data_IF_037314431079
#
_entry.id   IF_037314431079
#
_cell.length_a   1.000
_cell.length_b   1.000
_cell.length_c   1.000
_cell.angle_alpha   90.00
_cell.angle_beta   90.00
_cell.angle_gamma   90.00
#
_symmetry.space_group_name_H-M   'P 1'
#
loop_
_entity.id
_entity.type
_entity.pdbx_description
1 polymer ?
#
# COMPACT_ATOMS: atom_id res chain seq x y z
N UNK A 1 22.46 -11.35 17.29
CA UNK A 1 23.42 -9.90 16.74
C UNK A 1 22.87 -8.68 16.71
N UNK A 2 23.47 -8.03 16.36
CA UNK A 2 22.26 -6.48 17.19
C UNK A 2 21.76 -6.12 15.37
N UNK A 3 21.62 -6.87 14.33
CA UNK A 3 20.78 -6.71 13.12
C UNK A 3 19.83 -7.58 12.49
N UNK A 4 19.25 -8.03 13.86
CA UNK A 4 17.55 -8.27 13.92
C UNK A 4 16.97 -7.04 13.82
N UNK A 5 17.65 -5.52 13.81
CA UNK A 5 17.04 -4.69 13.84
C UNK A 5 15.17 -4.41 13.19
N UNK A 6 14.63 -3.75 13.86
CA UNK A 6 13.17 -3.69 13.88
C UNK A 6 12.97 -3.12 12.04
N UNK A 7 14.38 -2.92 11.31
CA UNK A 7 14.20 -2.65 10.05
C UNK A 7 14.05 -4.18 8.77
N UNK A 8 14.25 -5.00 9.73
CA UNK A 8 14.45 -5.53 8.13
C UNK A 8 13.18 -6.48 7.75
N UNK A 9 11.89 -6.56 9.03
CA UNK A 9 10.65 -6.71 8.18
C UNK A 9 9.74 -5.94 7.14
N UNK A 10 10.43 -4.60 7.50
CA UNK A 10 10.34 -3.37 6.27
C UNK A 10 10.63 -3.76 5.45
N UNK A 11 11.90 -4.11 5.07
CA UNK A 11 12.88 -4.61 4.02
C UNK A 11 12.18 -5.48 2.98
N UNK A 12 12.05 -6.48 3.77
CA UNK A 12 11.63 -7.27 3.30
C UNK A 12 10.16 -7.21 2.96
N UNK A 13 9.30 -7.07 3.25
CA UNK A 13 8.11 -6.44 3.17
C UNK A 13 8.14 -5.65 1.73
N UNK A 14 8.48 -4.56 1.78
CA UNK A 14 8.94 -3.71 0.66
C UNK A 14 9.42 -4.89 -0.99
N UNK A 15 10.46 -5.45 -0.69
CA UNK A 15 11.26 -6.56 -1.50
C UNK A 15 9.97 -7.19 -2.39
N UNK A 16 9.30 -8.27 -0.77
CA UNK A 16 8.20 -9.29 -1.79
C UNK A 16 7.25 -8.33 -2.39
N UNK A 17 6.79 -7.21 -2.00
CA UNK A 17 5.64 -6.69 -2.51
C UNK A 17 6.21 -6.63 -3.91
N UNK A 18 7.27 -5.72 -4.23
CA UNK A 18 8.09 -5.50 -5.46
C UNK A 18 8.19 -6.71 -6.31
N UNK A 19 8.12 -8.01 -5.93
CA UNK A 19 8.71 -8.97 -6.49
C UNK A 19 7.15 -9.48 -7.06
N UNK A 20 5.60 -9.22 -6.62
CA UNK A 20 4.83 -9.91 -6.89
C UNK A 20 4.03 -10.41 -5.95
N UNK A 21 4.51 -10.64 -4.78
CA UNK A 21 4.15 -11.97 -3.34
C UNK A 21 3.75 -11.57 -2.80
N UNK A 22 2.20 -11.29 -2.68
CA UNK A 22 1.32 -10.83 -1.54
C UNK A 22 1.88 -11.94 -0.44
N UNK A 23 1.36 -13.06 -0.60
CA UNK A 23 1.65 -14.00 0.78
C UNK A 23 2.83 -13.53 1.26
N UNK A 24 3.52 -13.54 0.76
CA UNK A 24 5.12 -13.33 1.63
C UNK A 24 5.26 -11.58 2.31
N UNK A 25 4.82 -10.97 1.39
CA UNK A 25 4.40 -9.50 1.83
C UNK A 25 4.03 -9.45 3.43
N UNK A 26 2.95 -10.30 3.31
CA UNK A 26 2.11 -10.67 4.63
C UNK A 26 2.37 -11.19 5.61
N UNK A 27 3.48 -12.14 5.66
CA UNK A 27 4.11 -12.78 6.61
C UNK A 27 5.11 -11.92 7.50
N UNK A 28 5.53 -10.39 6.68
CA UNK A 28 5.70 -9.78 7.36
C UNK A 28 5.02 -8.54 8.39
N UNK A 29 3.85 -9.12 8.13
CA UNK A 29 3.13 -8.09 8.95
C UNK A 29 2.45 -8.95 10.32
N UNK A 30 2.00 -8.44 11.77
CA UNK A 30 1.52 -9.15 12.52
C UNK A 30 -0.09 -9.56 12.28
N UNK A 31 -0.90 -10.06 12.70
CA UNK A 31 -2.27 -10.61 12.79
C UNK A 31 -3.21 -9.44 13.49
N UNK A 32 -2.66 -8.63 14.10
CA UNK A 32 -3.26 -7.53 14.83
C UNK A 32 -3.17 -6.05 14.14
N UNK A 33 -2.21 -6.04 12.70
CA UNK A 33 -1.62 -5.30 12.12
C UNK A 33 -2.67 -3.93 11.93
N UNK A 34 -2.83 -2.88 12.14
CA UNK A 34 -3.19 -1.62 12.14
C UNK A 34 -2.47 -0.65 10.72
N UNK A 35 -2.69 -0.84 9.51
CA UNK A 35 -2.50 0.07 8.20
C UNK A 35 -3.27 1.52 8.43
N UNK A 36 -3.14 2.26 8.48
CA UNK A 36 -3.84 3.76 8.61
C UNK A 36 -3.62 4.49 6.89
N UNK A 37 -4.67 4.92 6.13
CA UNK A 37 -4.48 5.87 5.10
C UNK A 37 -4.92 7.15 5.65
N UNK A 38 -4.56 8.27 5.23
CA UNK A 38 -5.21 9.46 4.97
C UNK A 38 -6.33 9.81 4.16
N UNK A 39 -7.21 8.95 3.71
CA UNK A 39 -8.38 8.94 2.50
C UNK A 39 -9.52 8.50 3.60
N UNK A 40 -10.60 8.81 2.83
CA UNK A 40 -11.80 8.51 3.41
C UNK A 40 -12.36 7.38 2.51
N UNK A 41 -12.53 6.13 3.67
CA UNK A 41 -12.84 4.89 2.38
C UNK A 41 -14.03 4.54 1.97
N UNK A 42 -14.97 5.64 2.45
CA UNK A 42 -16.20 5.57 1.23
C UNK A 42 -16.18 5.96 0.26
N UNK A 43 -15.34 7.17 -0.45
CA UNK A 43 -14.77 7.46 -1.76
C UNK A 43 -13.94 6.62 -2.59
N UNK A 44 -13.04 5.38 -2.21
CA UNK A 44 -12.08 4.86 -2.78
C UNK A 44 -12.37 3.49 -1.45
N UNK A 45 -12.63 2.68 -1.23
CA UNK A 45 -12.20 1.67 -1.07
C UNK A 45 -10.87 0.85 -1.23
N UNK A 46 -10.32 0.49 -2.27
CA UNK A 46 -8.97 0.05 -1.75
C UNK A 46 -8.19 0.67 -1.30
N UNK A 47 -8.32 1.89 -1.07
CA UNK A 47 -7.49 2.91 -0.05
C UNK A 47 -8.46 3.04 1.45
N UNK A 48 -8.79 1.92 1.55
CA UNK A 48 -9.39 2.19 2.89
C UNK A 48 -7.96 1.40 3.99
N UNK A 49 -8.69 2.25 5.41
CA UNK A 49 -7.28 1.99 5.99
C UNK A 49 -8.37 0.08 6.55
N UNK A 50 -6.91 -0.70 7.07
CA UNK A 50 -7.54 -1.68 7.10
C UNK A 50 -7.06 -2.19 8.59
N UNK A 51 -7.39 -2.84 9.26
CA UNK A 51 -7.76 -3.26 11.08
C UNK A 51 -7.38 -4.88 10.78
N UNK A 52 -6.14 -5.19 11.21
CA UNK A 52 -5.66 -6.83 10.80
C UNK A 52 -5.43 -7.51 9.91
N UNK A 53 -4.71 -8.32 10.14
CA UNK A 53 -4.46 -8.95 8.28
C UNK A 53 -5.15 -9.35 7.41
N UNK A 54 -6.10 -10.06 7.94
CA UNK A 54 -7.63 -10.49 6.98
C UNK A 54 -7.92 -9.21 6.49
N UNK A 55 -7.94 -8.27 7.01
CA UNK A 55 -8.68 -6.45 6.16
C UNK A 55 -7.56 -6.45 5.41
N UNK A 56 -6.29 -6.05 5.84
CA UNK A 56 -5.35 -5.90 4.80
C UNK A 56 -5.28 -6.57 3.19
N UNK A 57 -4.79 -8.20 3.56
CA UNK A 57 -5.11 -8.65 2.71
C UNK A 57 -6.15 -8.94 1.53
N UNK A 58 -7.44 -8.66 1.95
CA UNK A 58 -8.66 -8.06 1.09
C UNK A 58 -8.28 -6.85 0.48
N UNK A 59 -7.68 -6.35 1.13
CA UNK A 59 -7.48 -4.99 0.40
C UNK A 59 -6.47 -4.77 -0.76
N UNK A 60 -5.46 -5.42 -0.42
CA UNK A 60 -4.34 -5.60 -0.95
C UNK A 60 -4.78 -6.46 -2.62
N UNK A 61 -5.63 -7.50 -2.49
CA UNK A 61 -5.82 -8.37 -3.34
C UNK A 61 -6.77 -7.56 -3.99
N UNK A 62 -7.63 -6.83 -3.42
CA UNK A 62 -8.33 -5.46 -4.39
C UNK A 62 -7.48 -4.60 -5.15
N UNK A 63 -6.71 -4.24 -5.11
CA UNK A 63 -5.62 -3.63 -5.62
C UNK A 63 -4.87 -3.87 -6.95
N UNK A 64 -4.35 -5.40 -6.27
CA UNK A 64 -3.74 -5.89 -7.33
C UNK A 64 -4.89 -6.31 -8.31
N UNK A 65 -6.41 -6.67 -8.30
CA UNK A 65 -7.19 -6.97 -8.89
C UNK A 65 -7.53 -5.98 -10.07
N UNK A 66 -7.95 -4.53 -9.34
CA UNK A 66 -7.88 -3.76 -10.34
C UNK A 66 -7.04 -2.43 -11.20
N UNK A 67 -5.31 -2.96 -10.68
CA UNK A 67 -4.17 -2.61 -10.93
C UNK A 67 -3.39 -3.54 -11.62
N UNK A 68 -2.56 -2.86 -12.55
CA UNK A 68 -1.10 -3.79 -12.92
C UNK A 68 -0.40 -2.77 -12.31
N UNK A 69 0.49 -3.37 -11.43
CA UNK A 69 2.07 -2.14 -11.03
C UNK A 69 3.17 -2.23 -11.72
N UNK A 70 3.46 -1.60 -12.64
CA UNK A 70 4.32 -0.93 -13.75
C UNK A 70 5.63 -0.97 -12.86
N UNK A 71 5.77 -0.01 -12.27
CA UNK A 71 7.09 0.20 -11.09
C UNK A 71 6.54 0.01 -9.39
N UNK A 72 7.53 -0.32 -8.96
CA UNK A 72 7.35 0.03 -7.33
C UNK A 72 8.94 0.09 -6.80
N UNK A 73 8.90 1.38 -6.71
CA UNK A 73 10.56 1.60 -6.28
C UNK A 73 10.52 2.76 -5.14
N UNK A 74 11.13 1.71 -3.95
CA UNK A 74 11.72 2.64 -3.01
C UNK A 74 12.65 4.12 -3.27
N UNK A 75 12.47 4.78 -3.28
CA UNK A 75 13.36 6.34 -3.44
C UNK A 75 14.08 6.53 -2.29
N UNK A 76 13.61 6.25 -1.22
CA UNK A 76 14.25 6.20 0.20
C UNK A 76 13.78 5.86 1.05
N UNK A 77 14.74 4.91 1.93
CA UNK A 77 14.18 4.54 2.92
C UNK A 77 15.02 4.88 4.29
N UNK A 78 14.05 5.94 5.37
CA UNK A 78 15.07 6.45 6.71
C UNK A 78 14.66 6.03 7.65
N UNK A 79 15.68 4.79 8.72
CA UNK A 79 15.30 4.15 9.67
C UNK A 79 15.67 5.48 11.00
N UNK A 80 14.43 5.83 11.32
CA UNK A 80 14.05 6.65 12.86
C UNK A 80 14.47 5.59 14.12
N UNK A 81 14.38 6.87 15.46
CA UNK A 81 14.60 5.97 16.47
C UNK A 81 13.15 5.11 16.44
N UNK A 82 11.91 5.27 16.51
CA UNK A 82 11.14 5.11 16.62
C UNK A 82 9.54 3.87 14.86
N UNK A 83 10.35 4.09 14.06
CA UNK A 83 10.03 3.96 13.17
C UNK A 83 10.73 3.92 11.50
N UNK A 84 10.44 3.48 10.84
CA UNK A 84 11.51 3.67 8.99
C UNK A 84 9.89 4.22 8.46
N UNK A 85 10.76 5.31 7.39
CA UNK A 85 10.00 6.01 6.93
C UNK A 85 10.60 5.66 4.91
N UNK A 86 9.60 5.73 4.75
CA UNK A 86 9.60 5.04 3.37
C UNK A 86 8.95 6.16 2.54
N UNK A 87 9.66 6.48 1.37
CA UNK A 87 9.07 7.08 0.24
C UNK A 87 9.29 6.65 -0.87
N UNK A 88 8.10 6.17 -2.11
CA UNK A 88 8.25 4.92 -2.67
C UNK A 88 7.54 5.87 -3.92
N UNK A 89 8.43 5.04 -4.83
CA UNK A 89 7.62 5.51 -6.75
C UNK A 89 6.63 4.83 -7.15
N UNK A 90 5.71 4.70 -7.26
CA UNK A 90 4.56 3.93 -7.79
C UNK A 90 3.90 4.19 -9.48
N UNK A 91 3.98 3.23 -10.31
CA UNK A 91 3.33 3.59 -11.74
C UNK A 91 2.33 2.26 -11.25
N UNK A 92 1.05 2.70 -11.78
CA UNK A 92 -0.09 1.45 -11.32
C UNK A 92 -0.82 1.99 -12.85
N UNK A 93 -1.54 1.19 -13.91
CA UNK A 93 -2.41 0.73 -14.93
C UNK A 93 -3.31 0.17 -14.45
N UNK A 94 -4.89 0.97 -14.39
CA UNK A 94 -5.92 0.12 -14.06
C UNK A 94 -5.93 -0.78 -15.59
N UNK A 95 -6.30 -1.62 -14.95
CA UNK A 95 -6.84 -3.42 -15.73
C UNK A 95 -7.55 -2.93 -17.08
N UNK A 96 -8.60 -2.29 -16.89
CA UNK A 96 -9.70 -2.24 -17.84
C UNK A 96 -9.49 -0.98 -18.60
N UNK A 97 -9.05 -0.26 -18.35
CA UNK A 97 -9.23 1.18 -18.97
C UNK A 97 -8.00 1.36 -19.85
N UNK A 98 -6.93 0.88 -19.09
CA UNK A 98 -5.27 0.84 -19.82
C UNK A 98 -4.62 2.49 -19.11
N UNK A 99 -5.98 3.14 -18.20
CA UNK A 99 -5.38 4.57 -17.64
C UNK A 99 -4.03 4.34 -16.88
N UNK A 100 -3.09 4.96 -16.96
CA UNK A 100 -1.68 5.12 -16.10
C UNK A 100 -2.09 6.56 -14.99
N UNK A 101 -1.70 5.70 -13.54
CA UNK A 101 -1.25 6.63 -12.68
C UNK A 101 0.13 6.50 -12.19
N UNK A 102 1.01 8.20 -11.55
CA UNK A 102 2.06 8.11 -11.00
C UNK A 102 1.70 8.47 -9.75
N UNK A 103 2.39 7.56 -8.71
CA UNK A 103 2.39 8.29 -7.22
C UNK A 103 3.42 7.87 -6.89
N UNK A 104 3.75 9.39 -5.88
CA UNK A 104 4.51 9.13 -4.23
C UNK A 104 4.00 8.98 -3.35
N UNK A 105 4.13 7.46 -2.82
CA UNK A 105 3.78 7.66 -1.30
C UNK A 105 4.92 7.65 -0.12
N UNK A 106 4.31 8.23 0.80
CA UNK A 106 4.83 8.15 1.64
C UNK A 106 4.40 7.20 2.70
N UNK A 107 4.73 6.51 3.48
CA UNK A 107 4.77 5.32 4.34
C UNK A 107 5.39 5.53 5.93
N UNK A 108 4.78 5.30 6.80
CA UNK A 108 5.60 4.78 8.46
C UNK A 108 5.31 3.54 8.59
N UNK A 109 6.51 2.87 9.26
CA UNK A 109 6.38 1.45 10.15
C UNK A 109 7.04 1.51 11.00
N UNK A 110 5.86 0.80 12.15
CA UNK A 110 6.18 0.81 13.07
C UNK A 110 6.83 -0.88 13.20
N UNK A 111 7.63 -1.77 14.09
CA UNK A 111 7.84 -3.31 14.10
C UNK A 111 8.03 -3.37 15.72
N UNK A 112 7.27 -4.57 15.85
CA UNK A 112 7.40 -4.91 17.30
C UNK A 112 7.25 -6.48 17.46
N UNK A 113 8.37 -7.28 17.76
CA UNK A 113 8.68 -8.43 18.25
C UNK A 113 8.78 -8.69 16.35
N UNK A 114 9.51 -8.44 15.88
CA UNK A 114 9.96 -8.94 14.75
C UNK A 114 9.10 -8.81 13.66
N UNK A 115 7.87 -8.35 13.89
CA UNK A 115 6.76 -7.79 12.71
C UNK A 115 6.21 -6.13 12.77
N UNK A 116 5.75 -6.46 11.42
CA UNK A 116 4.83 -4.73 11.34
C UNK A 116 4.09 -4.63 12.02
N UNK A 117 4.13 -3.63 13.01
CA UNK A 117 2.21 -3.72 14.05
C UNK A 117 1.79 -2.41 13.47
N UNK A 118 1.99 -1.70 12.59
CA UNK A 118 1.55 -0.36 12.60
C UNK A 118 2.30 0.01 11.30
N UNK A 119 1.54 0.29 10.55
CA UNK A 119 1.66 1.67 8.97
C UNK A 119 0.98 2.15 8.69
N UNK A 120 1.36 3.77 8.39
CA UNK A 120 0.67 4.84 8.48
C UNK A 120 1.35 5.31 6.82
N UNK A 121 0.40 5.33 5.75
CA UNK A 121 0.37 5.46 4.68
C UNK A 121 -0.18 7.16 3.92
N UNK A 122 0.80 8.12 3.50
CA UNK A 122 0.07 9.13 3.36
C UNK A 122 -0.16 9.70 1.93
N UNK A 123 -1.32 9.38 1.22
CA UNK A 123 -1.32 10.04 -0.18
C UNK A 123 -1.54 11.89 -0.53
N UNK A 124 -0.88 12.19 -1.24
CA UNK A 124 -1.26 13.82 -1.70
C UNK A 124 -2.60 14.11 -2.25
N UNK A 125 -3.37 15.00 -1.64
CA UNK A 125 -5.09 15.36 -2.55
C UNK A 125 -4.71 14.94 -3.72
N UNK A 126 -3.58 15.27 -4.69
CA UNK A 126 -4.23 15.12 -6.25
C UNK A 126 -4.00 13.47 -5.85
N UNK A 127 -3.19 12.77 -5.73
CA UNK A 127 -3.81 11.40 -6.15
C UNK A 127 -4.76 10.85 -5.68
N UNK A 128 -5.55 11.34 -4.17
CA UNK A 128 -6.62 10.88 -3.89
C UNK A 128 -7.43 11.39 -4.66
N UNK A 129 -7.59 12.39 -5.52
CA UNK A 129 -9.00 12.92 -6.47
C UNK A 129 -8.44 12.48 -8.02
N UNK A 130 -7.91 11.86 -8.07
CA UNK A 130 -7.11 10.91 -9.20
C UNK A 130 -8.50 9.45 -8.99
N UNK A 131 -7.87 8.84 -7.83
CA UNK A 131 -8.79 7.33 -7.76
C UNK A 131 -9.93 7.93 -7.44
N UNK A 132 -10.36 8.95 -6.86
CA UNK A 132 -12.00 9.19 -7.11
C UNK A 132 -12.35 9.04 -8.14
N UNK A 133 -11.68 10.02 -9.00
CA UNK A 133 -12.32 10.04 -10.70
C UNK A 133 -11.98 8.61 -11.44
N UNK A 134 -11.45 7.77 -10.95
CA UNK A 134 -11.29 6.36 -11.26
C UNK A 134 -12.58 5.68 -11.35
N UNK A 135 -13.24 6.18 -9.55
CA UNK A 135 -14.04 4.85 -9.03
C UNK A 135 -15.48 5.55 -9.96
N UNK A 136 -15.30 6.76 -10.26
CA UNK A 136 -16.25 7.75 -10.54
C UNK A 136 -16.81 6.52 -11.91
N UNK A 137 -15.28 6.99 -12.68
CA UNK A 137 -15.61 6.45 -14.22
C UNK A 137 -15.84 5.15 -14.56
N UNK A 138 -15.34 4.20 -13.26
CA UNK A 138 -15.83 2.54 -13.52
C UNK A 138 -17.21 2.47 -13.11
N UNK A 139 -18.06 3.30 -12.19
CA UNK A 139 -19.13 3.16 -12.16
C UNK A 139 -20.24 3.88 -13.61
N UNK A 140 -19.89 4.67 -13.98
CA UNK A 140 -20.48 5.48 -15.13
C UNK A 140 -20.43 4.18 -16.15
N UNK A 141 -19.60 3.46 -16.46
CA UNK A 141 -19.13 2.57 -17.56
C UNK A 141 -19.77 1.31 -17.42
N UNK A 142 -19.86 1.15 -16.18
CA UNK A 142 -20.42 -0.37 -15.73
C UNK A 142 -22.38 -0.07 -15.93
N UNK A 143 -22.86 1.25 -15.47
CA UNK A 143 -23.96 1.71 -15.71
C UNK A 143 -24.59 1.92 -17.37
N UNK A 144 -23.16 1.56 -18.35
CA UNK A 144 -23.43 2.10 -19.70
C UNK A 144 -23.83 1.01 -20.69
N UNK A 145 -23.69 -0.18 -19.74
CA UNK A 145 -23.61 -1.25 -20.64
C UNK A 145 -25.17 -2.44 -20.09
#
# INVERSE_FOLDING_TARGET
MPFDDDRTPVLRALEHWAAGDLERTLEEFSEDILFLINVDSHAVPFLASSLGKVDLRQRLQLIKATFHEDLFEPESIIHEADYTRVLVNVELRHRMTGERLSLRIRLRYWVDGGLIVRTEEHLDAQYVEAFQRFVLHMENAARSV
#
